data_IF_159933870544
#
_entry.id   IF_159933870544
#
_cell.length_a   1.000
_cell.length_b   1.000
_cell.length_c   1.000
_cell.angle_alpha   90.00
_cell.angle_beta   90.00
_cell.angle_gamma   90.00
#
_symmetry.space_group_name_H-M   'P 1'
#
loop_
_entity.id
_entity.type
_entity.pdbx_description
1 polymer ?
#
# COMPACT_ATOMS: atom_id res chain seq x y z
N UNK A 1 -28.79 -72.55 -56.45
CA UNK A 1 -27.63 -72.58 -55.35
C UNK A 1 -26.83 -70.75 -55.38
N UNK A 2 -26.82 -70.61 -56.24
CA UNK A 2 -26.08 -69.54 -56.81
C UNK A 2 -26.34 -67.78 -55.89
N UNK A 3 -27.58 -67.92 -56.17
CA UNK A 3 -28.40 -66.81 -56.13
C UNK A 3 -28.03 -66.34 -54.40
N UNK A 4 -28.53 -67.54 -53.57
CA UNK A 4 -27.75 -67.65 -52.25
C UNK A 4 -26.03 -67.12 -51.66
N UNK A 5 -25.78 -67.91 -52.47
CA UNK A 5 -23.87 -67.52 -52.08
C UNK A 5 -23.71 -66.05 -52.87
N UNK A 6 -24.32 -65.47 -54.04
CA UNK A 6 -24.05 -63.72 -54.32
C UNK A 6 -24.53 -63.13 -53.28
N UNK A 7 -25.98 -63.48 -52.71
CA UNK A 7 -26.08 -62.28 -51.72
C UNK A 7 -25.65 -62.30 -50.29
N UNK A 8 -25.02 -63.78 -49.96
CA UNK A 8 -24.32 -63.82 -48.61
C UNK A 8 -22.78 -63.16 -49.54
N UNK A 9 -22.42 -63.16 -49.91
CA UNK A 9 -21.39 -62.38 -50.64
C UNK A 9 -21.17 -60.69 -50.46
N UNK A 10 -22.37 -60.55 -50.68
CA UNK A 10 -23.06 -59.36 -50.96
C UNK A 10 -23.12 -58.54 -49.47
N UNK A 11 -23.33 -59.27 -48.82
CA UNK A 11 -24.18 -59.14 -46.97
C UNK A 11 -22.70 -58.88 -46.85
N UNK A 12 -21.03 -59.88 -47.11
CA UNK A 12 -20.27 -59.87 -46.14
C UNK A 12 -19.59 -58.78 -46.58
N UNK A 13 -19.60 -58.09 -48.07
CA UNK A 13 -19.06 -57.01 -48.47
C UNK A 13 -19.39 -55.75 -47.70
N UNK A 14 -20.88 -55.71 -47.50
CA UNK A 14 -21.50 -54.52 -47.21
C UNK A 14 -21.07 -54.44 -45.35
N UNK A 15 -21.34 -55.37 -44.59
CA UNK A 15 -20.50 -55.62 -43.46
C UNK A 15 -19.06 -55.36 -42.82
N UNK A 16 -18.45 -55.70 -43.79
CA UNK A 16 -16.89 -55.21 -44.31
C UNK A 16 -16.81 -53.59 -44.58
N UNK A 17 -17.27 -53.10 -45.76
CA UNK A 17 -17.53 -51.86 -45.54
C UNK A 17 -18.13 -50.91 -44.65
N UNK A 18 -18.93 -51.69 -44.05
CA UNK A 18 -19.71 -50.67 -42.56
C UNK A 18 -18.54 -51.05 -41.72
N UNK A 19 -17.77 -51.81 -40.94
CA UNK A 19 -16.96 -51.95 -40.04
C UNK A 19 -15.46 -51.41 -40.51
N UNK A 20 -15.41 -51.24 -41.75
CA UNK A 20 -14.22 -50.19 -42.31
C UNK A 20 -14.36 -48.86 -42.08
N UNK A 21 -15.54 -48.54 -42.50
CA UNK A 21 -16.27 -46.98 -42.50
C UNK A 21 -16.35 -46.56 -40.95
N UNK A 22 -16.62 -47.19 -40.21
CA UNK A 22 -16.98 -47.06 -38.24
C UNK A 22 -15.73 -47.26 -37.79
N UNK A 23 -14.56 -48.17 -38.14
CA UNK A 23 -13.30 -48.13 -37.69
C UNK A 23 -12.84 -46.88 -37.71
N UNK A 24 -12.77 -46.40 -39.21
CA UNK A 24 -12.01 -45.24 -39.17
C UNK A 24 -12.90 -44.11 -39.01
N UNK A 25 -13.60 -43.67 -38.56
CA UNK A 25 -14.80 -42.46 -37.74
C UNK A 25 -14.26 -42.38 -36.49
N UNK A 26 -14.02 -43.72 -35.84
CA UNK A 26 -13.82 -43.79 -34.50
C UNK A 26 -13.07 -42.62 -33.82
N UNK A 27 -11.89 -42.66 -34.54
CA UNK A 27 -10.51 -42.07 -33.74
C UNK A 27 -11.01 -40.15 -34.38
N UNK A 28 -11.37 -39.71 -35.12
CA UNK A 28 -11.90 -38.57 -35.62
C UNK A 28 -13.17 -38.37 -34.04
N UNK A 29 -13.62 -39.00 -34.06
CA UNK A 29 -14.86 -38.68 -32.69
C UNK A 29 -14.01 -38.80 -31.69
N UNK A 30 -13.14 -39.29 -31.16
CA UNK A 30 -12.73 -39.66 -30.07
C UNK A 30 -11.58 -38.39 -30.10
N UNK A 31 -11.12 -38.13 -30.91
CA UNK A 31 -10.23 -36.53 -30.70
C UNK A 31 -10.89 -35.21 -30.51
N UNK A 32 -12.30 -35.51 -31.64
CA UNK A 32 -12.75 -34.17 -31.49
C UNK A 32 -13.50 -34.11 -29.85
N UNK A 33 -14.15 -35.14 -28.91
CA UNK A 33 -14.41 -35.68 -28.11
C UNK A 33 -13.48 -35.10 -26.55
N UNK A 34 -12.41 -35.42 -27.05
CA UNK A 34 -11.33 -35.01 -26.12
C UNK A 34 -10.42 -33.63 -26.56
N UNK A 35 -10.64 -32.96 -27.59
CA UNK A 35 -10.46 -31.37 -27.94
C UNK A 35 -11.14 -30.95 -27.18
N UNK A 36 -12.39 -31.20 -27.07
CA UNK A 36 -13.52 -30.44 -26.29
C UNK A 36 -13.55 -30.10 -24.83
N UNK A 37 -12.81 -31.63 -24.27
CA UNK A 37 -12.63 -31.80 -23.32
C UNK A 37 -12.02 -31.18 -22.64
N UNK A 38 -10.63 -31.06 -23.61
CA UNK A 38 -9.27 -30.38 -23.04
C UNK A 38 -9.78 -28.62 -23.14
N UNK A 39 -10.72 -28.29 -24.08
CA UNK A 39 -10.50 -26.85 -24.38
C UNK A 39 -11.84 -26.55 -22.97
N UNK A 40 -12.36 -27.15 -22.46
CA UNK A 40 -13.24 -27.00 -21.37
C UNK A 40 -12.47 -27.08 -20.24
N UNK A 41 -11.62 -27.86 -19.72
CA UNK A 41 -10.92 -27.78 -18.99
C UNK A 41 -9.90 -26.33 -18.61
N UNK A 42 -9.64 -26.46 -20.22
CA UNK A 42 -8.01 -24.87 -20.01
C UNK A 42 -9.46 -23.73 -19.71
N UNK A 43 -10.58 -23.76 -19.92
CA UNK A 43 -11.59 -22.48 -19.68
C UNK A 43 -11.79 -22.40 -18.40
N UNK A 44 -12.04 -23.72 -17.56
CA UNK A 44 -12.56 -23.84 -16.61
C UNK A 44 -10.96 -23.41 -15.86
N UNK A 45 -9.50 -24.45 -15.90
CA UNK A 45 -8.33 -23.47 -15.43
C UNK A 45 -8.01 -22.07 -15.63
N UNK A 46 -8.43 -21.51 -16.40
CA UNK A 46 -8.37 -20.43 -16.73
C UNK A 46 -9.55 -19.63 -16.12
N UNK A 47 -10.43 -19.50 -15.99
CA UNK A 47 -11.49 -18.85 -14.43
C UNK A 47 -11.33 -19.14 -13.35
N UNK A 48 -10.54 -20.53 -12.79
CA UNK A 48 -10.81 -20.83 -11.82
C UNK A 48 -9.16 -19.78 -10.99
N UNK A 49 -8.16 -19.57 -12.31
CA UNK A 49 -6.46 -18.44 -12.24
C UNK A 49 -7.72 -17.03 -12.40
N UNK A 50 -8.41 -16.90 -13.01
CA UNK A 50 -8.99 -15.15 -13.11
C UNK A 50 -9.93 -14.72 -11.39
N UNK A 51 -10.09 -15.55 -11.30
CA UNK A 51 -11.01 -15.44 -9.77
C UNK A 51 -9.76 -15.52 -8.53
N UNK A 52 -8.95 -16.50 -8.95
CA UNK A 52 -7.69 -16.17 -7.94
C UNK A 52 -7.10 -15.20 -7.93
N UNK A 53 -6.78 -14.65 -8.85
CA UNK A 53 -6.35 -13.46 -9.40
C UNK A 53 -6.94 -12.16 -8.93
N UNK A 54 -8.55 -12.08 -9.05
CA UNK A 54 -9.24 -11.35 -8.50
C UNK A 54 -8.95 -10.95 -6.95
N UNK A 55 -9.37 -12.66 -6.44
CA UNK A 55 -9.63 -12.36 -5.01
C UNK A 55 -8.16 -11.72 -4.36
N UNK A 56 -7.24 -12.12 -4.79
CA UNK A 56 -5.52 -11.68 -4.15
C UNK A 56 -5.23 -10.39 -4.71
N UNK A 57 -5.93 -9.63 -5.23
CA UNK A 57 -5.81 -8.49 -5.92
C UNK A 57 -7.25 -7.36 -4.74
N UNK A 58 -7.86 -8.34 -4.45
CA UNK A 58 -9.17 -7.90 -3.62
C UNK A 58 -8.29 -7.52 -1.84
N UNK A 59 -7.84 -8.85 -1.75
CA UNK A 59 -7.33 -8.73 -0.57
C UNK A 59 -6.00 -7.88 -0.21
N UNK A 60 -4.86 -7.72 -1.43
CA UNK A 60 -3.89 -7.28 -1.35
C UNK A 60 -4.37 -5.35 -0.83
N UNK A 61 -5.57 -4.98 -1.96
CA UNK A 61 -6.07 -3.55 -1.77
C UNK A 61 -6.80 -3.61 -0.28
N UNK A 62 -7.41 -4.54 0.17
CA UNK A 62 -7.92 -4.57 1.89
C UNK A 62 -6.06 -3.95 2.50
N UNK A 63 -5.47 -4.69 2.58
CA UNK A 63 -4.55 -4.82 3.32
C UNK A 63 -3.63 -3.40 3.17
N UNK A 64 -3.79 -2.94 2.24
CA UNK A 64 -3.00 -1.81 1.62
C UNK A 64 -4.01 -0.34 2.05
N UNK A 65 -5.38 -0.85 1.96
CA UNK A 65 -5.73 0.26 2.68
C UNK A 65 -5.88 0.41 4.30
N UNK A 66 -5.61 -1.08 5.06
CA UNK A 66 -5.69 -1.29 6.55
C UNK A 66 -4.31 -0.60 7.01
N UNK A 67 -3.31 -0.92 5.55
CA UNK A 67 -1.76 -0.24 6.65
C UNK A 67 -2.26 1.41 6.26
N UNK A 68 -2.45 1.97 5.16
CA UNK A 68 -3.02 3.21 5.25
C UNK A 68 -3.74 4.02 6.17
N UNK A 69 -4.46 3.38 6.83
CA UNK A 69 -5.75 3.91 8.26
C UNK A 69 -4.13 3.93 8.97
N UNK A 70 -3.54 2.92 9.40
CA UNK A 70 -3.09 2.84 10.38
C UNK A 70 -1.31 3.74 10.66
N UNK A 71 -1.38 4.12 9.29
CA UNK A 71 -0.31 5.19 9.32
C UNK A 71 -0.55 6.41 9.15
N UNK A 72 -1.54 6.79 8.85
CA UNK A 72 -2.42 7.91 9.09
C UNK A 72 -2.85 8.34 10.20
N UNK A 73 -3.25 7.21 11.19
CA UNK A 73 -3.50 7.16 12.27
C UNK A 73 -2.03 7.66 13.12
N UNK A 74 -1.14 6.99 12.97
CA UNK A 74 -0.01 7.08 13.99
C UNK A 74 0.74 8.42 13.93
N UNK A 75 1.09 8.93 12.38
CA UNK A 75 1.31 10.29 12.41
C UNK A 75 0.48 11.24 12.58
N UNK A 76 -0.85 11.11 12.27
CA UNK A 76 -2.05 12.29 13.02
C UNK A 76 -1.13 12.02 15.12
N UNK A 77 -0.86 11.14 15.46
CA UNK A 77 -0.83 11.06 17.06
C UNK A 77 1.08 11.60 16.85
N UNK A 78 1.88 11.81 15.91
CA UNK A 78 2.95 12.18 16.36
C UNK A 78 2.95 13.65 15.46
N UNK A 79 1.92 14.51 15.01
CA UNK A 79 1.84 15.64 15.10
C UNK A 79 0.88 16.09 16.14
N UNK A 80 0.06 15.65 16.78
CA UNK A 80 -0.62 16.10 17.77
C UNK A 80 0.30 16.32 18.73
N UNK A 81 1.28 15.36 19.20
CA UNK A 81 2.51 15.16 20.31
C UNK A 81 2.81 16.39 20.30
N UNK A 82 3.84 16.82 18.70
CA UNK A 82 4.29 18.05 18.41
C UNK A 82 4.03 19.18 18.24
N UNK A 83 2.65 19.38 18.49
CA UNK A 83 1.55 20.71 18.01
C UNK A 83 1.59 20.85 19.73
N UNK A 84 1.43 20.01 20.39
CA UNK A 84 1.01 20.25 21.88
C UNK A 84 1.76 20.76 22.94
N UNK A 85 3.15 20.58 22.07
CA UNK A 85 4.39 20.70 22.13
C UNK A 85 4.95 21.91 22.48
N UNK A 86 4.20 23.02 21.28
CA UNK A 86 4.69 23.85 20.93
C UNK A 86 3.56 24.88 21.05
N UNK A 87 2.46 24.54 21.10
CA UNK A 87 1.13 25.41 21.18
C UNK A 87 0.54 25.57 22.86
N UNK A 88 0.62 25.04 23.86
CA UNK A 88 -0.23 24.48 25.37
C UNK A 88 1.22 24.71 25.88
N UNK A 89 0.75 26.18 26.46
CA UNK A 89 2.02 26.67 27.36
C UNK A 89 1.67 26.01 28.71
N UNK A 90 0.63 25.45 29.34
CA UNK A 90 0.77 24.82 30.27
C UNK A 90 1.25 23.01 30.43
N UNK A 91 0.77 22.51 29.47
CA UNK A 91 1.72 21.36 29.12
C UNK A 91 3.54 21.46 29.30
N UNK A 92 3.72 22.61 28.34
CA UNK A 92 5.13 23.10 28.13
C UNK A 92 5.75 23.28 29.68
N UNK A 93 4.71 24.14 30.16
CA UNK A 93 5.64 24.43 31.66
C UNK A 93 5.93 22.92 32.62
N UNK A 94 4.87 21.98 32.61
CA UNK A 94 4.80 21.00 33.00
C UNK A 94 5.92 19.90 32.42
N UNK A 95 6.08 20.19 31.54
CA UNK A 95 7.28 19.34 31.19
C UNK A 95 8.26 19.12 31.31
N UNK A 96 8.73 20.66 32.06
CA UNK A 96 10.31 21.05 32.35
C UNK A 96 9.88 21.16 33.88
N UNK A 97 8.85 21.05 34.71
CA UNK A 97 9.02 20.73 36.14
C UNK A 97 8.60 19.74 36.42
N UNK A 98 7.52 18.76 35.85
CA UNK A 98 6.54 17.13 36.95
C UNK A 98 7.98 15.99 35.74
N UNK A 99 8.97 15.32 36.57
CA UNK A 99 9.34 14.39 35.77
C UNK A 99 8.68 13.24 35.46
N UNK A 100 7.18 12.93 36.31
CA UNK A 100 5.86 11.84 35.58
C UNK A 100 5.47 12.58 34.11
N UNK A 101 5.30 13.46 33.85
CA UNK A 101 5.25 14.03 32.19
C UNK A 101 6.32 14.16 31.45
N UNK A 102 7.56 14.43 31.92
CA UNK A 102 8.36 14.37 31.17
C UNK A 102 8.98 12.96 31.14
N UNK A 103 8.46 11.83 31.55
CA UNK A 103 8.49 10.51 31.14
C UNK A 103 8.28 9.56 30.31
N UNK A 104 6.34 9.91 30.40
CA UNK A 104 5.18 10.09 29.78
C UNK A 104 5.61 10.41 28.09
N UNK A 105 5.86 11.47 28.05
CA UNK A 105 6.31 12.32 27.17
C UNK A 105 7.42 11.89 26.09
N UNK A 106 8.65 11.61 26.47
CA UNK A 106 9.74 10.68 26.07
C UNK A 106 10.00 9.79 25.94
N UNK A 107 8.66 8.68 26.83
CA UNK A 107 8.12 7.42 26.34
C UNK A 107 7.04 7.58 24.78
N UNK A 108 6.05 8.21 24.99
CA UNK A 108 5.72 8.81 23.54
C UNK A 108 6.41 9.33 22.20
N UNK A 109 7.70 10.10 22.63
CA UNK A 109 8.12 10.27 21.19
C UNK A 109 8.74 9.33 20.97
N UNK A 110 9.43 8.08 21.74
CA UNK A 110 10.55 7.30 21.45
C UNK A 110 8.98 5.61 20.78
N UNK A 111 8.32 5.80 20.73
CA UNK A 111 7.07 4.99 20.45
C UNK A 111 6.86 5.56 18.71
N UNK A 112 6.01 6.89 18.70
CA UNK A 112 6.66 7.47 17.75
C UNK A 112 7.61 7.75 16.80
N UNK A 113 8.18 8.00 17.20
CA UNK A 113 9.54 8.05 16.35
C UNK A 113 10.14 6.58 15.52
N UNK A 114 10.03 5.74 16.53
CA UNK A 114 10.33 4.08 16.41
C UNK A 114 8.76 3.79 15.20
N UNK A 115 7.85 4.16 14.94
CA UNK A 115 6.19 4.09 14.55
C UNK A 115 6.88 5.01 13.11
N UNK A 116 7.51 6.24 13.19
CA UNK A 116 7.88 6.67 12.23
C UNK A 116 9.17 6.00 11.25
N UNK A 117 10.13 5.40 11.80
CA UNK A 117 11.04 4.78 11.36
C UNK A 117 10.60 3.12 10.26
N UNK A 118 9.72 3.04 10.68
CA UNK A 118 9.18 1.69 10.00
C UNK A 118 8.49 2.27 8.84
N UNK A 119 7.21 3.43 8.98
CA UNK A 119 6.85 3.56 8.15
C UNK A 119 6.75 4.35 7.09
N UNK A 120 7.17 5.27 7.58
CA UNK A 120 7.96 6.94 7.05
C UNK A 120 8.91 6.35 5.57
N UNK A 121 9.19 7.28 4.93
CA UNK A 121 9.96 7.31 3.66
C UNK A 121 11.69 7.75 4.08
N UNK A 122 12.81 7.33 3.66
CA UNK A 122 13.81 7.92 3.90
C UNK A 122 13.99 9.43 4.36
N UNK A 123 13.18 10.07 3.27
CA UNK A 123 13.29 11.27 3.33
C UNK A 123 12.35 12.29 4.90
N UNK A 124 11.37 11.50 5.35
CA UNK A 124 10.80 11.82 6.33
C UNK A 124 11.69 11.54 7.52
N UNK A 125 12.52 10.11 7.56
CA UNK A 125 12.66 9.82 8.78
C UNK A 125 14.17 10.73 8.98
N UNK A 126 15.42 10.88 8.32
CA UNK A 126 16.63 12.12 8.05
C UNK A 126 15.84 13.33 8.53
N UNK A 127 14.66 14.13 8.21
CA UNK A 127 14.21 15.14 8.26
C UNK A 127 13.93 15.10 10.04
N UNK A 128 13.20 14.24 10.33
CA UNK A 128 12.53 14.20 12.12
C UNK A 128 13.48 13.57 12.97
N UNK A 129 14.57 13.04 12.51
CA UNK A 129 16.01 13.35 12.88
C UNK A 129 16.92 14.39 13.13
N UNK A 130 16.60 15.42 11.78
CA UNK A 130 17.49 16.51 11.75
C UNK A 130 16.99 17.50 12.71
N UNK A 131 15.05 17.33 12.70
CA UNK A 131 14.66 17.67 13.76
C UNK A 131 14.75 17.49 15.17
N UNK A 132 14.94 16.15 15.48
CA UNK A 132 15.18 15.32 16.74
C UNK A 132 16.78 15.88 17.79
N UNK A 133 17.93 16.43 16.72
CA UNK A 133 18.89 16.75 16.61
C UNK A 133 18.46 18.24 17.25
N UNK A 134 18.24 18.95 16.51
CA UNK A 134 18.74 20.52 16.53
C UNK A 134 17.76 20.55 17.55
N UNK A 135 16.43 20.38 17.77
CA UNK A 135 15.64 20.45 19.35
C UNK A 135 16.08 20.38 20.33
N UNK A 136 17.23 18.73 20.36
CA UNK A 136 17.78 18.91 21.61
C UNK A 136 19.45 20.01 21.80
N UNK A 137 19.10 20.84 21.30
CA UNK A 137 20.35 22.12 21.42
C UNK A 137 20.30 23.04 21.94
N UNK A 138 19.12 23.22 22.66
CA UNK A 138 18.47 24.52 23.56
C UNK A 138 19.79 25.04 23.76
N UNK A 139 20.13 25.11 24.84
CA UNK A 139 21.37 25.06 25.36
C UNK A 139 22.81 25.44 24.65
N UNK A 140 22.99 25.57 23.57
CA UNK A 140 23.80 26.14 22.25
C UNK A 140 23.53 27.15 21.98
N UNK A 141 24.84 28.00 21.75
CA UNK A 141 24.46 29.49 21.43
C UNK A 141 24.20 29.59 20.22
N UNK A 142 23.59 28.40 19.01
CA UNK A 142 23.28 28.50 17.57
C UNK A 142 21.87 27.86 17.65
N UNK A 143 21.34 27.92 18.97
CA UNK A 143 19.72 27.26 18.68
C UNK A 143 18.72 28.57 18.40
N UNK A 144 18.30 28.31 17.82
CA UNK A 144 17.03 29.64 17.11
C UNK A 144 16.22 28.44 17.07
N UNK A 145 14.98 29.11 18.36
CA UNK A 145 13.85 28.97 18.33
C UNK A 145 12.84 28.73 16.84
N UNK A 146 13.16 29.60 15.98
CA UNK A 146 12.63 29.81 14.80
C UNK A 146 12.96 28.77 13.80
N UNK A 147 14.33 28.40 13.88
CA UNK A 147 14.48 27.04 12.94
C UNK A 147 13.91 26.02 13.27
N UNK A 148 13.58 25.73 15.03
CA UNK A 148 13.12 24.57 15.32
C UNK A 148 11.48 24.09 14.90
N UNK A 149 10.64 25.18 14.55
CA UNK A 149 9.40 25.56 13.97
C UNK A 149 9.49 24.98 12.43
N UNK A 150 10.59 25.99 12.10
CA UNK A 150 10.74 25.65 10.15
C UNK A 150 10.78 24.11 10.12
N UNK A 151 11.71 23.65 11.02
CA UNK A 151 11.78 22.27 10.57
C UNK A 151 10.96 21.29 10.31
N UNK A 152 10.09 21.55 11.42
CA UNK A 152 8.94 20.76 11.89
C UNK A 152 8.30 21.22 10.64
N UNK A 153 7.75 22.01 9.99
CA UNK A 153 6.98 22.07 9.13
C UNK A 153 7.51 21.79 7.75
N UNK A 154 8.76 21.41 7.76
CA UNK A 154 8.92 20.72 6.63
C UNK A 154 9.21 19.31 6.90
N UNK A 155 9.23 18.79 7.68
CA UNK A 155 8.60 17.48 8.33
C UNK A 155 6.89 16.93 8.17
N UNK A 156 5.96 17.79 8.80
CA UNK A 156 4.98 18.32 8.29
C UNK A 156 4.70 18.01 6.43
N UNK A 157 5.33 18.49 5.91
CA UNK A 157 5.03 18.41 4.58
C UNK A 157 5.60 17.14 3.57
N UNK A 158 6.51 16.37 4.24
CA UNK A 158 6.70 15.09 3.94
C UNK A 158 6.17 13.96 5.04
N UNK A 159 6.09 13.99 5.61
CA UNK A 159 4.90 13.14 6.19
C UNK A 159 3.70 13.31 5.15
N UNK A 160 2.97 14.35 4.57
CA UNK A 160 1.79 14.51 3.72
C UNK A 160 2.20 13.44 2.32
N UNK A 161 3.26 13.74 2.00
CA UNK A 161 4.11 13.13 0.69
C UNK A 161 3.59 11.70 1.10
N UNK A 162 4.19 11.42 2.10
CA UNK A 162 4.34 9.72 3.03
C UNK A 162 2.80 9.02 2.91
N UNK A 163 1.86 10.13 3.28
CA UNK A 163 0.68 9.73 3.52
C UNK A 163 -0.57 9.73 1.97
N UNK A 164 0.45 9.91 0.70
CA UNK A 164 -0.12 9.78 -0.38
C UNK A 164 -0.08 10.89 -1.32
N UNK A 165 -0.31 11.94 -0.77
CA UNK A 165 0.19 13.21 -1.34
C UNK A 165 1.28 13.89 -1.92
N UNK A 166 2.06 12.82 -2.67
CA UNK A 166 3.03 12.83 -3.19
C UNK A 166 3.53 14.10 -4.11
N UNK A 167 2.74 14.34 -4.99
CA UNK A 167 2.66 15.51 -5.93
C UNK A 167 2.37 16.66 -5.02
N UNK A 168 2.07 16.54 -3.65
CA UNK A 168 1.67 18.52 -2.89
C UNK A 168 2.26 19.60 -3.19
N UNK A 169 1.59 20.69 -3.73
CA UNK A 169 2.43 21.79 -3.79
C UNK A 169 2.33 22.37 -2.52
N UNK A 170 1.24 22.10 -1.24
CA UNK A 170 1.62 22.84 -0.04
C UNK A 170 3.11 22.48 0.36
N UNK A 171 3.45 23.97 0.68
CA UNK A 171 4.60 24.25 1.28
C UNK A 171 4.77 24.20 2.92
N UNK A 172 5.80 24.47 3.64
CA UNK A 172 6.10 24.73 4.94
C UNK A 172 5.43 25.83 5.22
N UNK A 173 5.58 26.97 4.97
CA UNK A 173 4.73 28.34 4.70
C UNK A 173 3.32 27.96 4.90
N UNK A 174 2.90 27.05 3.91
CA UNK A 174 1.41 26.99 4.26
C UNK A 174 0.75 26.32 5.79
N UNK A 175 2.07 24.94 5.56
CA UNK A 175 1.64 24.90 7.17
C UNK A 175 1.53 25.67 8.40
N UNK A 176 3.01 26.71 8.30
CA UNK A 176 3.05 27.75 9.53
C UNK A 176 1.90 28.78 9.21
N UNK A 177 1.05 29.28 8.36
CA UNK A 177 -0.40 29.75 8.48
C UNK A 177 -1.06 29.39 9.04
N UNK A 178 -1.40 27.45 9.04
CA UNK A 178 -2.55 27.11 9.48
C UNK A 178 -2.02 27.36 11.50
N UNK A 179 -0.83 26.95 11.58
CA UNK A 179 -0.65 26.31 12.92
C UNK A 179 -0.18 28.21 13.38
N UNK A 180 0.17 29.39 13.35
CA UNK A 180 1.09 30.62 13.11
C UNK A 180 0.09 31.67 13.08
N UNK A 181 -0.61 32.70 13.62
CA UNK A 181 -1.58 33.75 13.04
C UNK A 181 -0.28 34.72 13.05
N UNK A 182 0.59 34.58 12.98
CA UNK A 182 1.53 36.53 12.46
C UNK A 182 3.18 35.56 12.20
N UNK A 183 3.03 34.79 11.34
CA UNK A 183 3.69 34.13 10.51
C UNK A 183 4.20 35.27 9.54
N UNK A 184 3.50 35.67 8.60
CA UNK A 184 3.81 36.73 7.58
C UNK A 184 5.10 37.86 8.59
N UNK A 185 5.01 38.32 10.04
CA UNK A 185 5.58 39.16 10.22
C UNK A 185 6.81 38.91 10.79
N UNK A 186 6.97 37.31 10.88
CA UNK A 186 8.44 36.38 11.23
C UNK A 186 9.29 36.00 9.94
N UNK A 187 8.51 35.50 8.73
CA UNK A 187 8.72 35.74 7.60
C UNK A 187 9.59 37.08 6.74
N UNK A 188 9.10 38.24 7.44
CA UNK A 188 10.13 38.92 5.98
C UNK A 188 10.77 40.08 7.43
N UNK A 189 11.43 39.34 8.23
CA UNK A 189 12.62 39.95 9.20
C UNK A 189 13.44 39.21 8.58
N UNK A 190 14.04 38.80 7.67
CA UNK A 190 14.67 38.23 6.87
C UNK A 190 14.88 38.87 5.18
N UNK A 191 14.25 39.55 5.32
CA UNK A 191 14.30 40.19 3.98
C UNK A 191 15.44 42.24 3.87
#
# INVERSE_FOLDING_TARGET
>A
MDILLAIFQLALLFAGWFLYTYVKKLPDQVHAKNLKAFELDLNKQLEEFRNQLTTDLELMKINESQLHIHKTQEFSKLVEVLLISLTDKDYVRKLGSDKRIQKEHNKKMLDLGTKLFFFASDETVKKFVEWRKYSLTVDTPQYEAKQVIIILAELIVLIRKDLGYSQTECTKDDFLHIMLTDWDRYKTLEG
#
